data_IF_464137557909
#
_entry.id   IF_464137557909
#
_cell.length_a   1.000
_cell.length_b   1.000
_cell.length_c   1.000
_cell.angle_alpha   90.00
_cell.angle_beta   90.00
_cell.angle_gamma   90.00
#
_symmetry.space_group_name_H-M   'P 1'
#
loop_
_entity.id
_entity.type
_entity.pdbx_description
1 polymer ?
#
# COMPACT_ATOMS: atom_id res chain seq x y z
N UNK A 1 -2.80 -9.43 -5.82
CA UNK A 1 -2.80 -8.00 -5.16
C UNK A 1 -3.66 -6.74 -5.27
N UNK A 2 -4.36 -6.71 -6.79
CA UNK A 2 -3.87 -5.76 -8.09
C UNK A 2 -5.73 -4.97 -7.44
N UNK A 3 -6.45 -5.52 -6.95
CA UNK A 3 -7.84 -5.47 -6.55
C UNK A 3 -7.52 -3.80 -5.32
N UNK A 4 -6.88 -4.26 -4.59
CA UNK A 4 -6.53 -3.62 -3.05
C UNK A 4 -5.77 -2.56 -3.77
N UNK A 5 -4.23 -2.50 -4.27
CA UNK A 5 -3.54 -1.78 -4.82
C UNK A 5 -4.28 -1.03 -5.90
N UNK A 6 -4.94 -1.19 -6.57
CA UNK A 6 -5.51 -0.55 -7.82
C UNK A 6 -6.97 0.05 -7.45
N UNK A 7 -7.44 -0.36 -6.16
CA UNK A 7 -8.59 0.20 -5.71
C UNK A 7 -8.07 1.30 -4.43
N UNK A 8 -7.12 1.19 -4.05
CA UNK A 8 -6.67 2.24 -3.01
C UNK A 8 -5.82 3.63 -4.23
N UNK A 9 -5.45 3.13 -5.07
CA UNK A 9 -5.20 4.30 -5.97
C UNK A 9 -6.23 4.72 -6.85
N UNK A 10 -7.06 4.16 -7.67
CA UNK A 10 -8.17 4.71 -8.25
C UNK A 10 -9.15 5.89 -7.43
N UNK A 11 -9.03 5.47 -6.18
CA UNK A 11 -9.80 6.83 -5.05
C UNK A 11 -8.76 7.67 -4.36
N UNK A 12 -7.58 7.38 -4.27
CA UNK A 12 -6.60 7.94 -3.65
C UNK A 12 -5.85 8.37 -4.53
N UNK A 13 -5.68 8.42 -5.35
CA UNK A 13 -3.93 9.27 -6.40
C UNK A 13 -3.90 10.72 -6.30
N UNK A 14 -5.20 11.27 -6.52
CA UNK A 14 -5.20 12.43 -6.04
C UNK A 14 -4.57 13.36 -5.41
N UNK A 15 -5.00 12.68 -4.37
CA UNK A 15 -4.09 13.13 -2.85
C UNK A 15 -2.85 12.55 -2.35
N UNK A 16 -2.27 12.17 -3.16
CA UNK A 16 -0.79 11.66 -3.56
C UNK A 16 0.18 12.87 -3.80
N UNK A 17 1.04 12.58 -3.14
CA UNK A 17 2.41 13.45 -3.12
C UNK A 17 3.36 12.91 -4.16
N UNK A 18 4.29 13.78 -5.17
CA UNK A 18 5.20 12.90 -5.69
C UNK A 18 6.00 12.37 -4.73
N UNK A 19 6.53 12.26 -3.61
CA UNK A 19 6.79 11.45 -2.86
C UNK A 19 6.61 9.76 -2.34
N UNK A 20 5.03 10.13 -2.36
CA UNK A 20 3.84 8.85 -2.55
C UNK A 20 3.86 8.60 -3.48
N UNK A 21 3.69 8.79 -4.69
CA UNK A 21 3.81 8.02 -6.38
C UNK A 21 5.02 6.94 -6.28
N UNK A 22 5.92 8.15 -5.75
CA UNK A 22 7.58 7.06 -5.53
C UNK A 22 7.36 6.11 -4.62
N UNK A 23 7.10 6.07 -3.54
CA UNK A 23 7.07 5.17 -2.49
C UNK A 23 6.31 4.60 -3.31
N UNK A 24 5.04 4.68 -3.82
CA UNK A 24 3.96 3.27 -4.45
C UNK A 24 4.49 3.13 -5.63
N UNK A 25 5.37 3.27 -6.44
CA UNK A 25 6.02 2.29 -7.34
C UNK A 25 6.96 1.58 -6.91
N UNK A 26 7.71 1.88 -5.69
CA UNK A 26 8.89 0.94 -5.05
C UNK A 26 8.03 0.00 -4.26
N UNK A 27 6.94 -0.10 -3.98
CA UNK A 27 5.93 -1.49 -3.57
C UNK A 27 5.61 -1.80 -4.34
N UNK A 28 5.33 -1.63 -6.32
CA UNK A 28 4.75 -2.22 -6.72
C UNK A 28 5.88 -3.29 -7.25
N UNK A 29 7.18 -2.98 -6.65
CA UNK A 29 8.55 -3.93 -7.25
C UNK A 29 8.28 -5.42 -5.97
N UNK A 30 7.51 -4.86 -4.68
CA UNK A 30 7.48 -6.14 -3.83
C UNK A 30 6.83 -6.94 -4.29
N UNK A 31 7.10 -8.11 -3.65
CA UNK A 31 6.28 -9.80 -4.18
C UNK A 31 4.67 -9.67 -4.33
N UNK A 32 3.67 -9.62 -4.39
CA UNK A 32 2.54 -10.10 -4.61
C UNK A 32 2.48 -11.09 -2.64
N UNK A 33 3.17 -12.08 -2.65
CA UNK A 33 2.77 -12.47 -1.51
C UNK A 33 3.22 -11.85 -0.31
N UNK A 34 4.76 -11.39 -0.37
CA UNK A 34 4.75 -10.22 0.99
C UNK A 34 3.61 -9.23 1.40
N UNK A 35 3.13 -8.39 -0.13
CA UNK A 35 2.00 -7.55 0.31
C UNK A 35 0.94 -7.88 0.39
N UNK A 36 0.14 -9.51 0.04
CA UNK A 36 -0.79 -9.88 0.58
C UNK A 36 -0.68 -10.66 1.97
N UNK A 37 0.46 -11.19 2.28
CA UNK A 37 0.66 -11.31 3.42
C UNK A 37 0.63 -10.55 4.69
N UNK A 38 1.19 -9.34 4.43
CA UNK A 38 1.17 -7.85 5.31
C UNK A 38 -0.13 -7.35 4.83
N UNK A 39 -1.03 -6.92 4.21
CA UNK A 39 -2.40 -6.49 3.86
C UNK A 39 -3.34 -6.95 4.46
N UNK A 40 -3.37 -8.13 3.72
CA UNK A 40 -4.83 -8.89 4.42
C UNK A 40 -4.53 -10.07 5.13
N UNK A 41 -3.49 -10.36 5.37
CA UNK A 41 -3.39 -11.66 6.60
C UNK A 41 -2.32 -11.01 7.70
N UNK A 42 -2.93 -9.56 7.83
CA UNK A 42 -1.90 -8.77 9.00
C UNK A 42 -0.60 -9.09 9.80
N UNK A 43 0.28 -10.02 8.69
CA UNK A 43 1.56 -10.30 9.39
C UNK A 43 2.24 -9.06 9.61
N UNK A 44 3.00 -8.68 10.48
CA UNK A 44 3.96 -7.84 10.72
C UNK A 44 4.83 -7.28 9.57
N UNK A 45 5.53 -6.56 8.89
CA UNK A 45 6.85 -6.11 8.39
C UNK A 45 7.30 -5.09 8.68
N UNK A 46 8.44 -4.89 9.19
CA UNK A 46 8.70 -3.36 9.51
C UNK A 46 9.64 -2.79 8.50
N UNK A 47 9.51 -3.30 7.13
CA UNK A 47 10.10 -2.30 5.68
C UNK A 47 8.91 -1.83 5.43
N UNK A 48 8.06 -2.53 5.55
CA UNK A 48 6.29 -2.06 4.95
C UNK A 48 6.23 -0.79 5.78
N UNK A 49 5.93 -0.95 7.04
CA UNK A 49 6.13 -0.23 8.28
C UNK A 49 6.38 0.95 8.28
N UNK A 50 7.57 1.41 7.50
CA UNK A 50 8.56 2.53 7.76
C UNK A 50 7.99 3.35 5.80
N UNK A 51 7.42 2.65 5.06
CA UNK A 51 6.87 3.20 4.12
C UNK A 51 5.39 4.35 4.25
N UNK A 52 5.52 5.84 4.24
CA UNK A 52 4.78 6.56 4.21
C UNK A 52 3.21 5.86 3.14
N UNK A 53 3.01 5.79 1.96
CA UNK A 53 2.16 5.17 1.38
C UNK A 53 1.29 3.83 2.17
N UNK A 54 2.34 2.96 2.39
CA UNK A 54 1.49 1.82 2.74
C UNK A 54 0.55 2.09 4.42
N UNK A 55 1.18 3.18 4.95
CA UNK A 55 0.02 3.47 6.14
C UNK A 55 -1.28 4.06 5.52
N UNK A 56 -1.13 4.94 4.34
CA UNK A 56 -2.01 4.98 3.63
C UNK A 56 -2.64 3.87 3.07
N UNK A 57 -2.67 3.21 2.70
CA UNK A 57 -3.02 2.12 2.19
C UNK A 57 -3.91 1.42 3.34
N UNK A 58 -3.19 0.99 4.33
CA UNK A 58 -3.87 0.60 5.56
C UNK A 58 -5.09 1.19 6.24
N UNK A 59 -5.33 2.06 6.05
CA UNK A 59 -5.93 3.43 6.71
C UNK A 59 -7.35 3.43 6.10
N UNK A 60 -6.91 3.34 4.37
CA UNK A 60 -7.92 3.13 3.49
C UNK A 60 -8.85 1.59 3.44
N UNK A 61 -7.98 0.08 4.08
CA UNK A 61 -8.59 -1.12 4.31
C UNK A 61 -9.47 -0.54 5.42
N UNK A 62 -9.04 -0.15 6.24
CA UNK A 62 -9.86 -0.13 7.69
C UNK A 62 -11.24 0.80 7.45
N UNK A 63 -11.26 2.19 6.86
CA UNK A 63 -11.97 2.83 6.72
C UNK A 63 -13.16 2.06 5.76
N UNK A 64 -13.28 0.93 5.13
CA UNK A 64 -14.20 -0.03 4.42
C UNK A 64 -14.21 -1.38 5.00
#
# INVERSE_FOLDING_TARGET
MDIVLGGFFKKKHQNLTKVDLEEFEKLLEVSDKVLTDYFVMKKPNLKLDTIGVVIKIKNFLEDH
#
